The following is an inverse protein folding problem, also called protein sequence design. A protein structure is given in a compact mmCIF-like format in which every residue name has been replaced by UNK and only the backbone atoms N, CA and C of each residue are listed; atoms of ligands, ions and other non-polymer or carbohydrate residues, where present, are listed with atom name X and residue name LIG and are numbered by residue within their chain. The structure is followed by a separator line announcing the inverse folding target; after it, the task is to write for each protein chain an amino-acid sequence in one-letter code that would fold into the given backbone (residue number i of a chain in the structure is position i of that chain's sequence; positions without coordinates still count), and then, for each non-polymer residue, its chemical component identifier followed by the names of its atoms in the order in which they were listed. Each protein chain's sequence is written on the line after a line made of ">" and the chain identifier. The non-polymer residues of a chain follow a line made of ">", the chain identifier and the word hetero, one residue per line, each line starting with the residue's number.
data_IF_286479511764
#
_entry.id   IF_286479511764
#
_cell.length_a   1.000
_cell.length_b   1.000
_cell.length_c   1.000
_cell.angle_alpha   90.00
_cell.angle_beta   90.00
_cell.angle_gamma   90.00
#
_symmetry.space_group_name_H-M   'P 1'
#
loop_
_entity.id
_entity.type
_entity.pdbx_description
1 polymer ?
#
# COMPACT_ATOMS: atom_id res chain seq x y z
N UNK A 1 -27.52 -28.80 -1.44
CA UNK A 1 -26.19 -29.16 -2.73
C UNK A 1 -25.51 -28.06 -2.27
N UNK A 2 -24.91 -27.78 -1.29
CA UNK A 2 -23.40 -26.63 -1.05
C UNK A 2 -22.45 -26.77 -2.05
N UNK A 3 -22.38 -26.18 -3.18
CA UNK A 3 -21.10 -25.64 -3.83
C UNK A 3 -20.08 -25.55 -3.22
N UNK A 4 -18.85 -25.92 -3.19
CA UNK A 4 -17.59 -26.43 -2.84
C UNK A 4 -17.07 -25.39 -3.96
N UNK A 5 -16.72 -23.92 -3.33
CA UNK A 5 -16.65 -22.94 -3.93
C UNK A 5 -14.58 -23.74 -4.29
N UNK A 6 -14.38 -24.27 -5.16
CA UNK A 6 -12.92 -24.34 -5.87
C UNK A 6 -12.49 -22.71 -6.21
N UNK A 7 -11.73 -22.73 -5.56
CA UNK A 7 -10.86 -21.30 -5.86
C UNK A 7 -10.50 -21.31 -7.57
N UNK A 8 -9.67 -20.47 -7.95
CA UNK A 8 -9.62 -19.86 -8.89
C UNK A 8 -8.62 -21.39 -9.81
N UNK A 9 -8.98 -21.58 -11.03
CA UNK A 9 -8.49 -22.69 -11.71
C UNK A 9 -7.03 -22.23 -11.86
N UNK A 10 -6.00 -23.68 -11.86
CA UNK A 10 -4.86 -23.11 -12.47
C UNK A 10 -4.31 -22.35 -13.43
N UNK A 11 -5.15 -21.84 -14.48
CA UNK A 11 -4.85 -21.30 -15.50
C UNK A 11 -5.29 -20.19 -15.09
N UNK A 12 -6.51 -19.38 -14.36
CA UNK A 12 -7.17 -18.43 -13.80
C UNK A 12 -5.93 -17.90 -12.86
N UNK A 13 -5.43 -19.05 -11.91
CA UNK A 13 -3.97 -18.09 -11.17
C UNK A 13 -2.58 -17.33 -11.85
N UNK A 14 -2.34 -18.33 -13.23
CA UNK A 14 -1.54 -17.48 -13.95
C UNK A 14 -1.80 -16.14 -14.44
N UNK A 15 -3.23 -16.25 -15.06
CA UNK A 15 -2.95 -15.15 -15.37
C UNK A 15 -3.47 -13.94 -14.70
N UNK A 16 -4.20 -14.51 -13.49
CA UNK A 16 -4.10 -13.06 -12.47
C UNK A 16 -2.64 -12.93 -11.50
N UNK A 17 -2.03 -14.08 -11.54
CA UNK A 17 0.02 -13.70 -11.57
C UNK A 17 0.68 -12.79 -12.37
N UNK A 18 0.15 -13.14 -13.47
CA UNK A 18 0.35 -11.94 -14.46
C UNK A 18 0.13 -10.81 -14.62
N UNK A 19 -0.98 -10.29 -14.42
CA UNK A 19 -1.52 -8.98 -14.01
C UNK A 19 -1.42 -8.62 -12.87
N UNK A 20 -1.19 -9.16 -11.59
CA UNK A 20 -0.06 -8.22 -10.56
C UNK A 20 1.38 -8.09 -11.21
N UNK A 21 1.88 -8.81 -11.67
CA UNK A 21 3.26 -8.27 -12.12
C UNK A 21 3.47 -7.44 -12.91
N UNK A 22 2.40 -7.02 -13.98
CA UNK A 22 2.42 -5.74 -14.98
C UNK A 22 2.08 -5.11 -14.02
N UNK A 23 1.09 -4.81 -13.04
CA UNK A 23 0.37 -3.76 -12.50
C UNK A 23 1.86 -3.35 -11.85
N UNK A 24 2.54 -4.36 -10.36
CA UNK A 24 3.44 -3.71 -9.63
C UNK A 24 4.43 -3.04 -10.82
N UNK A 25 4.82 -4.01 -11.98
CA UNK A 25 6.33 -3.04 -12.98
C UNK A 25 5.45 -1.81 -12.94
N UNK A 26 4.15 -1.46 -13.55
CA UNK A 26 3.74 0.09 -13.98
C UNK A 26 3.41 0.93 -12.30
N UNK A 27 3.56 0.12 -11.24
CA UNK A 27 3.75 1.05 -10.16
C UNK A 27 5.12 1.61 -10.04
N UNK A 28 5.93 0.35 -9.95
CA UNK A 28 7.45 1.06 -9.85
C UNK A 28 7.93 1.84 -10.72
N UNK A 29 7.46 1.56 -11.96
CA UNK A 29 7.88 2.10 -12.88
C UNK A 29 7.84 4.07 -12.91
N UNK A 30 6.44 4.15 -12.45
CA UNK A 30 5.62 5.24 -12.37
C UNK A 30 6.32 5.97 -10.81
N UNK A 31 6.02 5.35 -9.39
CA UNK A 31 7.31 5.53 -8.59
C UNK A 31 8.83 6.07 -9.04
N UNK A 32 9.52 5.51 -9.50
CA UNK A 32 10.76 5.90 -9.85
C UNK A 32 10.57 6.83 -10.89
N UNK A 33 9.36 7.14 -11.81
CA UNK A 33 9.68 8.25 -12.54
C UNK A 33 9.19 9.50 -11.54
N UNK A 34 8.30 8.98 -10.90
CA UNK A 34 7.72 10.68 -9.37
C UNK A 34 8.86 10.98 -8.76
N UNK A 35 9.39 10.07 -8.23
CA UNK A 35 10.80 10.15 -7.14
C UNK A 35 12.23 11.10 -7.60
N UNK A 36 12.31 10.70 -8.85
CA UNK A 36 13.36 11.51 -9.77
C UNK A 36 12.72 12.63 -10.06
N UNK A 37 11.45 12.83 -10.40
CA UNK A 37 10.82 14.29 -10.42
C UNK A 37 10.60 15.14 -9.69
N UNK A 38 10.18 14.46 -8.50
CA UNK A 38 9.62 15.03 -6.73
C UNK A 38 11.36 15.34 -6.15
N UNK A 39 12.17 14.38 -6.42
CA UNK A 39 13.57 15.16 -5.99
C UNK A 39 14.12 16.24 -6.42
N UNK A 40 14.43 16.07 -7.73
CA UNK A 40 15.01 16.80 -8.66
C UNK A 40 14.59 18.00 -8.55
N UNK A 41 13.13 18.47 -8.42
CA UNK A 41 12.35 19.46 -8.47
C UNK A 41 12.29 20.19 -7.02
N UNK A 42 12.58 19.30 -6.01
CA UNK A 42 12.92 19.46 -4.24
C UNK A 42 13.69 20.75 -4.41
N UNK A 43 14.83 19.76 -4.69
CA UNK A 43 15.86 20.80 -4.61
C UNK A 43 16.82 21.75 -5.20
N UNK A 44 16.25 21.71 -6.23
CA UNK A 44 15.81 22.46 -7.09
C UNK A 44 15.27 24.16 -6.48
N UNK A 45 13.97 23.77 -5.87
CA UNK A 45 13.05 24.64 -4.90
C UNK A 45 13.62 25.30 -3.93
N UNK A 46 14.30 24.44 -2.97
CA UNK A 46 14.75 23.92 -1.68
C UNK A 46 13.31 23.50 -1.02
N UNK A 47 12.69 23.23 -1.50
CA UNK A 47 11.04 22.49 -1.00
C UNK A 47 11.68 20.99 -0.31
N UNK A 48 11.70 21.37 0.89
CA UNK A 48 11.54 20.16 1.89
C UNK A 48 10.15 18.73 1.77
N UNK A 49 9.35 19.78 1.60
CA UNK A 49 7.96 18.74 1.56
C UNK A 49 8.11 18.12 -0.20
N UNK A 50 8.54 18.40 -0.97
CA UNK A 50 8.83 17.86 -2.36
C UNK A 50 9.62 16.71 -2.53
N UNK A 51 10.41 16.81 -1.87
CA UNK A 51 11.45 15.93 -1.37
C UNK A 51 11.48 14.87 -0.58
N UNK A 52 10.44 15.20 0.35
CA UNK A 52 9.94 14.22 1.05
C UNK A 52 8.98 13.51 0.39
N UNK A 53 8.21 14.00 -0.74
CA UNK A 53 7.03 13.11 -1.08
C UNK A 53 7.76 12.38 -2.37
N UNK A 54 8.83 12.68 -3.19
CA UNK A 54 10.25 11.58 -3.46
C UNK A 54 10.73 10.88 -2.76
N UNK A 55 10.63 10.37 -1.92
CA UNK A 55 10.98 9.95 -0.52
C UNK A 55 10.12 8.61 -0.47
N UNK A 56 8.88 9.43 -0.18
CA UNK A 56 7.45 8.19 0.19
C UNK A 56 7.65 7.12 -1.22
N UNK A 57 7.68 7.99 -2.45
CA UNK A 57 7.62 6.87 -3.62
C UNK A 57 9.07 5.85 -3.53
N UNK A 58 9.99 6.58 -3.30
CA UNK A 58 11.37 5.32 -3.04
C UNK A 58 10.63 4.51 -1.87
N UNK A 59 10.15 4.67 -1.13
CA UNK A 59 9.31 3.49 0.31
C UNK A 59 8.25 2.68 -0.63
N UNK A 60 7.80 2.94 -1.23
CA UNK A 60 6.97 2.40 -2.53
C UNK A 60 7.10 1.54 -3.46
N UNK A 61 8.30 1.87 -4.23
CA UNK A 61 8.94 1.05 -4.75
C UNK A 61 9.69 0.00 -4.49
N UNK A 62 10.24 0.42 -3.00
CA UNK A 62 10.71 -0.92 -2.11
C UNK A 62 9.50 -2.15 -2.00
N UNK A 63 8.76 -1.88 -1.89
CA UNK A 63 7.70 -2.84 -1.09
C UNK A 63 6.96 -3.26 -2.60
N UNK A 64 6.68 -2.96 -3.63
CA UNK A 64 6.44 -3.19 -5.04
C UNK A 64 7.49 -4.04 -5.97
N UNK A 65 8.85 -3.74 -5.00
CA UNK A 65 9.77 -4.85 -5.81
C UNK A 65 9.67 -6.15 -4.83
N UNK A 66 9.40 -5.81 -3.77
CA UNK A 66 9.32 -7.14 -2.80
C UNK A 66 8.13 -8.02 -3.66
N UNK A 67 6.84 -7.42 -3.75
CA UNK A 67 6.18 -8.09 -4.61
C UNK A 67 6.10 -8.31 -6.10
N UNK A 68 6.83 -8.21 -6.55
CA UNK A 68 7.81 -8.28 -7.96
C UNK A 68 8.42 -9.65 -7.72
N UNK A 69 9.56 -9.59 -6.36
CA UNK A 69 10.40 -10.48 -6.50
C UNK A 69 9.36 -11.99 -6.11
N UNK A 70 8.59 -11.64 -5.29
CA UNK A 70 7.45 -12.82 -4.89
C UNK A 70 6.78 -13.53 -6.26
N UNK A 71 6.38 -12.82 -7.35
CA UNK A 71 5.46 -13.00 -8.03
C UNK A 71 6.74 -13.49 -9.30
N UNK A 72 7.75 -12.80 -9.05
CA UNK A 72 8.85 -13.55 -10.07
C UNK A 72 8.93 -15.15 -10.70
N UNK A 73 8.48 -15.70 -9.07
CA UNK A 73 8.52 -17.07 -9.18
C UNK A 73 7.95 -17.76 -10.06
N UNK A 74 7.69 -18.91 -10.20
CA UNK A 74 6.89 -19.77 -11.43
C UNK A 74 6.19 -20.56 -11.32
N UNK A 75 6.40 -21.24 -9.98
CA UNK A 75 6.23 -22.17 -9.01
C UNK A 75 4.69 -21.65 -8.17
N UNK A 76 3.69 -22.02 -7.88
CA UNK A 76 2.88 -21.44 -6.79
C UNK A 76 3.38 -21.52 -5.43
N UNK A 77 4.05 -22.75 -5.38
CA UNK A 77 4.54 -23.13 -3.58
C UNK A 77 6.04 -22.25 -3.24
N UNK A 78 6.48 -22.14 -4.31
CA UNK A 78 7.23 -21.00 -4.23
C UNK A 78 6.74 -19.49 -3.96
N UNK A 79 5.87 -18.96 -4.70
CA UNK A 79 5.62 -17.91 -4.40
C UNK A 79 4.75 -17.39 -3.09
N UNK A 80 4.18 -18.95 -2.77
CA UNK A 80 3.32 -19.01 -1.11
C UNK A 80 4.97 -19.19 0.17
N UNK A 81 5.63 -19.43 -0.33
CA UNK A 81 7.09 -19.33 0.86
C UNK A 81 7.85 -17.62 0.50
N UNK A 82 7.46 -17.26 -0.56
CA UNK A 82 8.19 -15.95 -0.43
C UNK A 82 6.93 -15.05 0.26
N UNK A 83 5.91 -15.61 0.42
CA UNK A 83 5.02 -14.30 0.91
C UNK A 83 5.02 -13.86 1.97
N UNK A 84 5.44 -14.90 2.88
CA UNK A 84 5.37 -14.11 4.50
C UNK A 84 6.80 -13.30 4.15
N UNK A 85 8.17 -13.41 3.83
CA UNK A 85 9.04 -12.17 3.63
C UNK A 85 8.53 -11.01 2.85
N UNK A 86 8.02 -11.42 1.87
CA UNK A 86 7.20 -9.90 0.97
C UNK A 86 6.47 -9.27 1.97
N UNK A 87 5.93 -9.93 2.74
CA UNK A 87 4.64 -9.18 4.00
C UNK A 87 5.71 -8.39 4.88
N UNK A 88 6.99 -9.21 5.45
CA UNK A 88 7.69 -8.45 6.36
C UNK A 88 8.65 -6.82 5.82
N UNK A 89 8.54 -7.49 4.66
CA UNK A 89 9.32 -6.11 3.63
C UNK A 89 8.36 -4.73 3.67
N UNK A 90 6.73 -5.26 3.24
CA UNK A 90 6.10 -4.15 3.05
C UNK A 90 5.46 -3.57 4.43
N UNK A 91 5.74 -4.46 5.67
CA UNK A 91 5.68 -4.33 6.65
C UNK A 91 6.26 -3.00 7.95
N UNK A 92 7.86 -2.99 7.12
CA UNK A 92 8.80 -2.28 7.34
C UNK A 92 8.68 -1.13 6.83
N UNK A 93 8.39 -1.29 5.13
CA UNK A 93 7.78 -0.02 4.50
C UNK A 93 6.55 0.95 5.19
N UNK A 94 6.01 0.32 5.44
CA UNK A 94 4.58 0.96 6.12
C UNK A 94 5.25 1.68 7.45
N UNK A 95 5.93 0.93 7.96
CA UNK A 95 6.72 1.57 9.45
C UNK A 95 7.71 3.14 8.41
N UNK A 96 8.38 2.84 7.81
CA UNK A 96 9.25 4.03 7.16
C UNK A 96 8.28 5.00 6.86
N UNK A 97 7.35 4.88 6.25
CA UNK A 97 6.61 5.67 5.34
C UNK A 97 5.57 6.69 7.09
N UNK A 98 5.06 5.49 7.59
CA UNK A 98 4.82 6.43 9.00
C UNK A 98 5.61 7.13 9.84
N UNK A 99 7.13 6.64 9.94
CA UNK A 99 7.74 7.51 10.84
C UNK A 99 8.46 8.86 9.91
N UNK A 100 8.46 9.13 8.55
CA UNK A 100 8.68 9.90 7.81
C UNK A 100 7.56 10.82 7.80
N UNK A 101 6.76 10.62 7.73
CA UNK A 101 5.03 11.07 8.05
C UNK A 101 5.03 11.84 9.10
N UNK A 102 4.82 11.37 9.81
CA UNK A 102 5.18 11.58 11.38
C UNK A 102 6.16 12.82 11.82
N UNK A 103 7.24 12.50 11.33
CA UNK A 103 8.41 13.64 11.48
C UNK A 103 8.38 15.17 11.15
N UNK A 104 7.96 14.46 9.74
CA UNK A 104 7.50 16.37 8.88
C UNK A 104 6.10 17.01 8.95
N UNK A 105 5.52 16.07 9.69
CA UNK A 105 4.14 16.63 10.21
C UNK A 105 4.38 17.40 11.64
N UNK A 106 5.35 16.50 12.55
CA UNK A 106 5.35 17.34 13.42
C UNK A 106 6.62 18.78 13.53
N UNK A 107 7.59 18.61 12.64
CA UNK A 107 8.45 19.74 12.15
C UNK A 107 7.77 21.06 11.57
N UNK A 108 6.40 20.57 10.85
CA UNK A 108 5.54 21.59 10.04
C UNK A 108 4.81 22.75 11.61
N UNK A 109 4.40 21.24 12.45
CA UNK A 109 3.63 21.71 13.50
C UNK A 109 4.51 22.98 14.72
N UNK A 110 5.70 22.47 14.47
CA UNK A 110 7.00 23.30 15.35
C UNK A 110 7.40 24.45 14.51
N UNK A 111 6.82 24.60 13.25
CA UNK A 111 7.43 25.96 12.71
C UNK A 111 8.71 25.61 11.86
N UNK A 112 9.13 24.49 12.20
CA UNK A 112 10.65 24.55 10.77
C UNK A 112 10.39 23.94 9.44
N UNK A 113 9.04 23.69 9.54
CA UNK A 113 8.88 23.62 7.77
C UNK A 113 8.35 24.37 7.67
N UNK A 114 8.64 25.36 6.52
CA UNK A 114 7.49 25.98 5.70
C UNK A 114 7.28 25.04 4.10
N UNK A 115 5.86 25.12 4.08
CA UNK A 115 5.34 25.05 2.67
C UNK A 115 5.15 25.75 1.85
N UNK A 116 6.96 25.78 1.10
CA UNK A 116 6.84 26.31 -0.29
C UNK A 116 6.44 26.00 -1.37
N UNK A 117 5.52 27.05 -1.85
CA UNK A 117 4.80 27.15 -3.13
C UNK A 117 5.80 26.31 -4.07
N UNK A 118 5.35 25.23 -4.52
CA UNK A 118 5.96 24.53 -5.82
C UNK A 118 4.83 23.91 -6.69
N UNK A 119 5.05 24.51 -7.94
CA UNK A 119 4.17 24.40 -9.06
C UNK A 119 4.68 22.72 -9.91
N UNK A 120 5.61 22.56 -9.70
CA UNK A 120 6.17 20.90 -10.00
C UNK A 120 5.33 20.45 -8.77
N UNK A 121 5.56 20.50 -7.90
CA UNK A 121 5.04 19.81 -6.62
C UNK A 121 3.83 19.65 -6.68
N UNK A 122 2.58 20.31 -7.09
CA UNK A 122 1.51 20.74 -7.13
C UNK A 122 0.66 19.91 -8.49
N UNK A 123 2.03 19.68 -9.47
CA UNK A 123 1.13 19.16 -10.86
C UNK A 123 1.52 17.52 -10.33
N UNK A 124 3.18 17.04 -9.96
CA UNK A 124 3.63 15.60 -9.10
C UNK A 124 2.34 14.75 -8.31
N UNK A 125 2.04 15.78 -7.75
CA UNK A 125 1.01 15.28 -6.53
C UNK A 125 -0.55 15.28 -7.71
N UNK A 126 -1.23 15.94 -8.39
CA UNK A 126 -2.04 15.63 -8.90
C UNK A 126 -2.18 14.67 -9.59
N UNK A 127 -0.73 14.24 -10.64
CA UNK A 127 -1.16 12.89 -11.42
C UNK A 127 -0.57 12.00 -10.52
N UNK A 128 -0.18 11.88 -9.46
CA UNK A 128 -0.61 10.76 -8.57
C UNK A 128 -1.76 10.28 -7.89
N UNK A 129 -2.76 11.45 -7.26
CA UNK A 129 -4.06 11.59 -6.81
C UNK A 129 -4.66 10.94 -8.41
N UNK A 130 -4.80 11.20 -9.46
CA UNK A 130 -5.20 10.55 -10.76
C UNK A 130 -5.09 9.28 -10.81
N UNK A 131 -3.49 8.87 -11.09
CA UNK A 131 -3.20 7.60 -11.43
C UNK A 131 -3.31 6.38 -10.22
N UNK A 132 -3.00 6.68 -8.92
CA UNK A 132 -2.86 5.57 -8.15
C UNK A 132 -3.90 5.07 -7.51
N UNK A 133 -4.98 5.72 -7.20
CA UNK A 133 -6.18 5.06 -6.73
C UNK A 133 -6.85 4.20 -8.06
N UNK A 134 -6.35 3.80 -9.64
CA UNK A 134 -6.65 2.99 -9.92
C UNK A 134 -5.87 2.04 -10.20
N UNK A 135 -4.37 2.51 -9.90
CA UNK A 135 -3.30 0.94 -9.76
C UNK A 135 -4.01 0.42 -8.98
N UNK A 136 -3.98 1.14 -7.28
CA UNK A 136 -4.33 0.57 -6.37
C UNK A 136 -5.29 -0.62 -6.35
N UNK A 137 -6.68 0.03 -6.93
CA UNK A 137 -8.09 -0.82 -6.94
C UNK A 137 -8.14 -2.54 -7.83
N UNK A 138 -7.22 -1.86 -8.99
CA UNK A 138 -6.99 -2.61 -10.00
C UNK A 138 -5.79 -4.42 -9.51
N UNK A 139 -4.91 -4.09 -8.89
CA UNK A 139 -3.63 -4.59 -7.69
C UNK A 139 -4.87 -4.90 -6.42
N UNK A 140 -5.48 -4.30 -5.76
CA UNK A 140 -6.33 -5.26 -4.78
C UNK A 140 -7.33 -6.48 -5.11
N UNK A 141 -7.81 -5.78 -6.49
CA UNK A 141 -8.75 -6.76 -7.15
C UNK A 141 -8.22 -8.05 -7.55
N UNK A 142 -7.38 -7.92 -7.64
CA UNK A 142 -6.39 -9.06 -8.67
C UNK A 142 -5.58 -9.88 -7.29
N UNK A 143 -5.46 -8.79 -6.22
CA UNK A 143 -4.79 -9.75 -5.65
C UNK A 143 -5.80 -10.36 -4.04
N UNK A 144 -6.81 -10.11 -4.26
CA UNK A 144 -8.12 -10.77 -3.73
C UNK A 144 -8.67 -12.17 -4.31
N UNK A 145 -8.97 -11.94 -5.96
CA UNK A 145 -8.96 -13.11 -6.44
C UNK A 145 -7.89 -14.12 -6.39
N UNK A 146 -6.63 -14.07 -6.35
CA UNK A 146 -5.73 -14.72 -6.26
C UNK A 146 -5.55 -15.25 -4.51
N UNK A 147 -5.95 -14.91 -3.48
CA UNK A 147 -6.07 -15.13 -2.25
C UNK A 147 -4.30 -14.16 -1.96
N UNK A 148 -3.69 -13.70 -2.57
CA UNK A 148 -2.13 -13.12 -2.05
C UNK A 148 -2.70 -11.74 -0.80
N UNK A 149 -1.95 -12.18 -0.19
CA UNK A 149 -1.87 -11.19 1.21
C UNK A 149 -0.88 -10.20 1.31
N UNK A 150 -0.18 -10.32 0.35
CA UNK A 150 1.44 -9.28 -0.27
C UNK A 150 0.74 -8.54 -0.72
N UNK A 151 0.19 -8.87 -2.47
CA UNK A 151 -0.39 -8.21 -3.28
C UNK A 151 -1.70 -7.12 -2.57
N UNK A 152 -2.11 -8.03 -1.70
CA UNK A 152 -3.34 -7.17 -1.25
C UNK A 152 -2.58 -5.94 0.05
N UNK A 153 -1.49 -6.07 0.92
CA UNK A 153 -0.67 -5.03 1.52
C UNK A 153 -0.37 -4.28 0.75
N UNK A 154 0.14 -4.33 -0.36
CA UNK A 154 1.50 -3.40 -1.01
C UNK A 154 0.34 -2.62 -2.06
N UNK A 155 -1.26 -2.92 -2.11
CA UNK A 155 -2.28 -2.40 -3.10
C UNK A 155 -2.73 -0.88 -2.11
N UNK A 156 -2.31 -1.16 -0.51
CA UNK A 156 -2.55 -0.41 0.26
C UNK A 156 -1.79 0.83 0.68
N UNK A 157 -0.85 0.05 0.95
CA UNK A 157 0.67 1.15 0.65
C UNK A 157 0.18 2.37 -0.78
N UNK A 158 -0.39 1.86 -1.98
CA UNK A 158 0.00 2.67 -2.93
C UNK A 158 -1.11 3.53 -2.89
N UNK A 159 -2.58 3.06 -2.46
CA UNK A 159 -4.06 3.81 -1.64
C UNK A 159 -3.02 4.94 -0.48
N UNK A 160 -2.74 4.48 0.33
CA UNK A 160 -1.81 5.71 1.03
C UNK A 160 -1.00 6.94 0.69
N UNK A 161 -0.02 6.57 -0.65
CA UNK A 161 0.45 7.62 -1.38
C UNK A 161 -0.96 8.40 -2.10
N UNK A 162 -2.12 7.61 -2.50
CA UNK A 162 -2.90 9.08 -2.73
C UNK A 162 -3.71 9.84 -1.46
N UNK A 163 -3.53 8.84 -0.10
CA UNK A 163 -4.08 10.14 0.42
C UNK A 163 -3.31 11.09 0.79
N UNK A 164 -2.07 10.75 1.03
CA UNK A 164 -0.80 11.83 1.07
C UNK A 164 -1.08 12.71 -0.01
N UNK A 165 -0.90 12.28 -1.21
CA UNK A 165 -1.43 13.27 -2.57
C UNK A 165 -2.59 14.51 -2.35
N UNK A 166 -3.54 13.82 -2.02
CA UNK A 166 -4.45 14.38 -1.70
C UNK A 166 -4.83 15.42 -0.51
N UNK A 167 -4.06 15.09 0.45
CA UNK A 167 -3.99 16.05 1.88
C UNK A 167 -2.94 17.45 1.61
N UNK A 168 -1.67 16.40 1.20
CA UNK A 168 -0.90 17.96 0.28
C UNK A 168 -1.19 18.61 -0.95
N UNK A 169 -2.46 18.28 -2.25
CA UNK A 169 -2.66 19.23 -2.29
C UNK A 169 -4.09 20.14 -1.63
N UNK A 170 -4.71 19.67 -0.72
CA UNK A 170 -6.05 20.42 -0.12
C UNK A 170 -5.02 20.85 1.03
N UNK A 171 -3.88 20.71 1.85
CA UNK A 171 -2.70 21.34 2.10
C UNK A 171 -2.98 22.73 1.59
N UNK A 172 -2.12 22.99 0.76
CA UNK A 172 -1.36 24.11 -0.49
C UNK A 172 -2.80 25.11 -0.64
N UNK A 173 -4.15 24.46 -1.29
CA UNK A 173 -5.12 25.35 -1.75
C UNK A 173 -5.62 25.81 0.02
N UNK A 174 -5.84 25.03 1.12
CA UNK A 174 -6.32 25.54 2.48
C UNK A 174 -5.32 26.35 2.53
N UNK A 175 -4.40 26.54 2.94
CA UNK A 175 -3.26 27.59 3.10
C UNK A 175 -3.12 28.83 2.09
N UNK A 176 -3.33 28.41 1.21
CA UNK A 176 -3.22 29.83 -0.29
C UNK A 176 -4.59 30.57 -0.22
N UNK A 177 -5.56 30.15 0.82
CA UNK A 177 -7.64 30.28 0.29
C UNK A 177 -7.23 31.03 2.21
N UNK A 178 -7.24 29.97 2.97
CA UNK A 178 -7.95 30.28 4.23
C UNK A 178 -6.74 30.68 5.19
N UNK A 179 -5.31 30.44 5.22
CA UNK A 179 -4.49 30.05 5.63
C UNK A 179 -4.22 29.44 7.09
N UNK A 180 -4.85 28.36 6.82
CA UNK A 180 -4.62 27.05 7.83
C UNK A 180 -3.77 25.97 7.51
N UNK A 181 -2.62 26.72 8.33
CA UNK A 181 -1.07 25.96 8.50
C UNK A 181 -1.49 24.78 8.82
N UNK A 182 -1.77 24.66 9.89
CA UNK A 182 -2.07 23.11 10.99
C UNK A 182 -2.70 22.07 10.52
N UNK A 183 -3.62 22.36 9.22
CA UNK A 183 -4.24 21.56 8.60
C UNK A 183 -4.30 19.76 7.69
N UNK A 184 -2.59 20.78 7.29
CA UNK A 184 -2.07 19.64 6.46
C UNK A 184 -1.81 18.85 7.06
N UNK A 185 -0.06 19.43 8.57
CA UNK A 185 0.18 18.43 9.20
C UNK A 185 -0.36 17.32 10.25
N UNK A 186 -1.84 17.70 10.54
CA UNK A 186 -2.63 16.70 11.31
C UNK A 186 -3.13 16.19 10.68
N UNK A 187 -3.64 16.32 9.14
CA UNK A 187 -4.05 14.96 8.24
C UNK A 187 -2.75 14.17 8.25
N UNK A 188 -1.71 14.50 7.92
CA UNK A 188 -0.67 13.91 7.84
C UNK A 188 -0.28 12.97 8.76
N UNK A 189 -0.65 13.55 10.29
CA UNK A 189 -0.92 12.34 11.42
C UNK A 189 -1.63 11.58 11.48
N UNK A 190 -2.73 11.64 11.10
CA UNK A 190 -4.01 10.42 11.07
C UNK A 190 -3.34 9.81 10.07
N UNK A 191 -2.87 9.75 8.37
CA UNK A 191 -2.10 8.72 7.70
C UNK A 191 -1.31 8.13 8.11
N UNK A 192 -0.53 8.50 8.98
CA UNK A 192 0.82 8.33 9.80
C UNK A 192 0.06 6.81 10.89
N UNK A 193 -0.66 7.10 11.68
CA UNK A 193 -1.20 6.39 12.36
C UNK A 193 -1.94 5.07 11.79
N UNK A 194 -2.80 5.43 10.38
CA UNK A 194 -3.04 4.28 9.48
C UNK A 194 -2.22 3.26 9.06
N UNK A 195 -0.81 4.02 8.31
CA UNK A 195 -0.12 3.09 8.08
C UNK A 195 1.04 2.23 9.34
N UNK A 196 0.81 2.78 10.04
CA UNK A 196 1.66 1.94 11.63
C UNK A 196 0.45 0.81 11.53
N UNK A 197 -0.68 1.02 11.53
CA UNK A 197 -1.97 -0.24 11.54
C UNK A 197 -1.63 -1.27 10.34
N UNK A 198 -1.61 -0.73 9.30
CA UNK A 198 -1.52 -2.13 8.09
C UNK A 198 -0.04 -2.13 7.80
N UNK A 199 0.78 -1.75 8.66
CA UNK A 199 2.12 -2.19 8.82
C UNK A 199 2.34 -3.25 9.82
N UNK A 200 0.92 -2.94 11.09
CA UNK A 200 1.26 -4.32 11.76
C UNK A 200 0.25 -5.54 11.37
N UNK A 201 -0.65 -5.35 10.89
CA UNK A 201 -1.35 -6.27 10.21
C UNK A 201 -0.82 -6.77 8.90
N UNK A 202 0.22 -6.37 7.73
CA UNK A 202 1.33 -7.00 6.79
C UNK A 202 2.23 -7.74 7.76
N UNK A 203 2.64 -7.34 8.86
CA UNK A 203 3.66 -7.84 9.98
C UNK A 203 2.87 -9.44 10.76
N UNK A 204 1.40 -9.50 11.03
CA UNK A 204 0.75 -10.58 11.32
C UNK A 204 0.97 -11.18 10.11
N UNK A 205 0.41 -11.21 9.34
CA UNK A 205 0.35 -11.70 7.79
C UNK A 205 -1.14 -11.88 7.96
N UNK A 206 -1.93 -10.87 8.36
CA UNK A 206 -3.33 -10.36 8.52
C UNK A 206 -3.82 -9.66 7.30
N UNK A 207 -3.63 -10.70 6.08
CA UNK A 207 -4.36 -10.21 4.62
C UNK A 207 -5.87 -10.91 5.33
N UNK A 208 -7.11 -10.38 4.86
CA UNK A 208 -8.34 -11.20 4.92
C UNK A 208 -8.00 -12.04 3.75
N UNK A 209 -8.73 -12.85 4.54
CA UNK A 209 -8.79 -14.30 3.63
C UNK A 209 -7.61 -15.03 2.69
N UNK A 210 -5.91 -14.84 3.58
CA UNK A 210 -5.30 -16.17 3.45
C UNK A 210 -5.96 -17.27 3.65
N UNK A 211 -5.97 -18.02 2.61
CA UNK A 211 -6.35 -19.74 3.17
C UNK A 211 -5.18 -19.86 4.14
N UNK A 212 -5.95 -20.47 5.47
CA UNK A 212 -4.61 -21.58 6.39
C UNK A 212 -4.37 -22.28 5.90
N UNK A 213 -3.18 -22.55 5.71
CA UNK A 213 -2.39 -24.23 5.16
C UNK A 213 -3.38 -24.65 5.74
N UNK A 214 -4.05 -25.76 5.43
CA UNK A 214 -4.53 -26.93 6.25
C UNK A 214 -3.29 -27.94 6.92
N UNK A 215 -2.97 -27.74 7.53
CA UNK A 215 -2.95 -28.89 8.66
C UNK A 215 -3.37 -29.52 8.26
N UNK A 216 -3.89 -30.94 8.06
CA UNK A 216 -4.70 -32.13 8.04
C UNK A 216 -5.19 -32.14 9.77
N UNK A 217 -6.60 -32.13 10.53
CA UNK A 217 -7.07 -32.23 11.10
C UNK A 217 -6.95 -33.58 11.53
N UNK A 218 -6.57 -34.31 12.48
CA UNK A 218 -6.48 -35.29 13.05
C UNK A 218 -8.17 -35.84 12.85
N UNK A 219 -8.54 -37.03 12.26
CA UNK A 219 -9.31 -37.79 11.43
C UNK A 219 -10.20 -38.17 13.14
N UNK A 220 -11.44 -37.38 13.36
CA UNK A 220 -12.21 -37.75 14.79
C UNK A 220 -12.13 -36.19 15.31
N UNK A 221 -12.36 -35.06 14.66
CA UNK A 221 -13.00 -34.37 15.65
C UNK A 221 -14.56 -33.15 14.94
N UNK A 222 -15.74 -33.62 15.79
CA UNK A 222 -16.80 -33.22 14.66
C UNK A 222 -17.02 -32.01 14.58
N UNK A 223 -17.33 -31.45 13.40
CA UNK A 223 -17.16 -30.66 12.52
C UNK A 223 -18.07 -29.49 13.13
N UNK A 224 -17.80 -28.48 13.76
CA UNK A 224 -18.11 -27.18 14.08
C UNK A 224 -18.08 -26.33 12.44
N UNK A 225 -19.24 -25.88 12.11
CA UNK A 225 -19.21 -24.84 10.86
C UNK A 225 -17.94 -23.77 10.88
N UNK A 226 -17.26 -24.09 10.35
CA UNK A 226 -15.52 -23.23 10.18
C UNK A 226 -16.63 -22.78 8.66
N UNK A 227 -16.92 -21.21 8.90
CA UNK A 227 -17.43 -20.31 7.72
C UNK A 227 -16.33 -20.35 6.80
N UNK A 228 -16.32 -20.44 5.28
CA UNK A 228 -16.17 -21.19 4.04
C UNK A 228 -14.09 -20.12 3.78
N UNK A 229 -14.27 -19.17 4.82
CA UNK A 229 -13.20 -18.18 4.71
C UNK A 229 -11.85 -18.43 5.82
N UNK A 230 -12.68 -19.40 7.10
CA UNK A 230 -11.40 -19.24 8.55
C UNK A 230 -11.42 -18.00 8.95
N UNK A 231 -12.34 -16.97 9.08
CA UNK A 231 -12.66 -15.83 9.15
C UNK A 231 -13.18 -15.73 10.96
N UNK A 232 -12.39 -15.45 11.99
CA UNK A 232 -13.27 -15.42 12.97
C UNK A 232 -14.86 -14.58 13.31
N UNK A 233 -16.26 -15.07 13.92
CA UNK A 233 -16.72 -13.68 13.61
C UNK A 233 -16.74 -12.92 14.14
N UNK A 234 -17.17 -11.86 13.38
CA UNK A 234 -16.93 -10.50 13.37
C UNK A 234 -16.34 -9.72 12.21
N UNK A 235 -15.62 -10.54 11.33
CA UNK A 235 -14.23 -10.00 10.28
C UNK A 235 -15.52 -9.06 9.30
N UNK A 236 -15.49 -7.95 9.15
CA UNK A 236 -15.76 -7.44 8.31
C UNK A 236 -15.40 -7.23 6.90
N UNK A 237 -14.59 -8.39 6.52
CA UNK A 237 -13.70 -8.20 5.16
C UNK A 237 -14.34 -8.84 4.49
N UNK A 238 -15.24 -9.36 4.57
CA UNK A 238 -16.03 -10.13 3.97
C UNK A 238 -17.99 -9.74 3.83
N UNK A 239 -18.04 -8.23 3.64
CA UNK A 239 -19.39 -7.38 3.18
C UNK A 239 -18.72 -6.37 1.82
#
# INVERSE_FOLDING_TARGET
>A
MTAISLGPSPARRDALARRIRFLVAATITYNVIEAIAAITAGTMASSTALIGFGLDSVIEVSSAAAVAWQFSARDHALREAREQRTLRIIAVSFFALATFVAVDAVRALTGTGEAERSVPGIVIAALSLAVMPFLSAAQRKAGRELGSASAIADSKQTLLCTYLSAVLLIGLVLNATLGWTWADPVAALVIAAIAVKEGRDAWQGKGCCAPTAHTPAPIGAAAAEADACGCKPGCTCCS
#
